data_IF_433049520657
#
_entry.id   IF_433049520657
#
_cell.length_a   1.000
_cell.length_b   1.000
_cell.length_c   1.000
_cell.angle_alpha   90.00
_cell.angle_beta   90.00
_cell.angle_gamma   90.00
#
_symmetry.space_group_name_H-M   'P 1'
#
loop_
_entity.id
_entity.type
_entity.pdbx_description
1 polymer ?
#
# COMPACT_ATOMS: atom_id res chain seq x y z
N UNK A 1 9.08 -36.96 60.96
CA UNK A 1 10.41 -36.26 59.96
C UNK A 1 9.66 -35.93 58.72
N UNK A 2 10.22 -34.16 58.79
CA UNK A 2 10.06 -33.31 57.71
C UNK A 2 11.00 -32.82 57.20
N UNK A 3 10.58 -33.02 55.81
CA UNK A 3 11.89 -32.10 54.65
C UNK A 3 11.23 -31.40 53.88
N UNK A 4 12.36 -30.27 54.00
CA UNK A 4 12.24 -28.80 53.52
C UNK A 4 12.75 -28.73 52.14
N UNK A 5 12.36 -28.14 51.20
CA UNK A 5 12.76 -27.62 49.79
C UNK A 5 13.51 -26.55 50.19
N UNK A 6 14.73 -26.52 48.96
CA UNK A 6 16.19 -25.80 49.20
C UNK A 6 15.30 -24.66 48.10
N UNK A 7 15.72 -23.08 48.15
CA UNK A 7 15.29 -22.46 47.96
C UNK A 7 16.57 -22.06 46.40
N UNK A 8 15.68 -21.51 45.36
CA UNK A 8 16.71 -21.46 44.28
C UNK A 8 17.40 -19.89 44.06
N UNK A 9 18.46 -19.37 44.19
CA UNK A 9 18.99 -18.12 44.33
C UNK A 9 19.12 -17.58 42.80
N UNK A 10 18.12 -16.66 42.27
CA UNK A 10 18.66 -15.95 41.05
C UNK A 10 19.52 -14.84 41.06
N UNK A 11 20.58 -15.65 40.10
CA UNK A 11 21.76 -14.73 39.71
C UNK A 11 21.53 -13.02 39.22
N UNK A 12 21.67 -11.93 39.51
CA UNK A 12 21.79 -10.83 38.65
C UNK A 12 23.06 -11.05 37.73
N UNK A 13 22.58 -10.48 36.52
CA UNK A 13 23.61 -10.30 35.45
C UNK A 13 24.50 -9.27 36.01
N UNK A 14 25.69 -8.85 35.63
CA UNK A 14 26.70 -7.75 35.92
C UNK A 14 26.35 -6.38 35.51
N UNK A 15 26.74 -5.45 36.15
CA UNK A 15 25.93 -4.26 35.82
C UNK A 15 27.16 -3.88 34.48
N UNK A 16 28.16 -4.49 34.09
CA UNK A 16 29.24 -4.04 33.63
C UNK A 16 28.91 -4.23 31.73
N UNK A 17 27.87 -5.32 31.56
CA UNK A 17 27.55 -5.45 30.27
C UNK A 17 26.25 -4.62 29.57
N UNK A 18 25.70 -3.69 30.86
CA UNK A 18 24.87 -2.46 30.23
C UNK A 18 25.44 -1.15 29.66
N UNK A 19 26.68 -1.29 30.21
CA UNK A 19 27.15 -0.15 29.64
C UNK A 19 28.15 -0.15 28.49
N UNK A 20 28.07 -1.32 28.46
CA UNK A 20 28.91 -1.37 26.78
C UNK A 20 28.35 -1.72 25.80
N UNK A 21 26.70 -2.24 25.81
CA UNK A 21 25.35 -1.68 25.09
C UNK A 21 25.00 0.13 24.32
N UNK A 22 25.38 0.62 25.73
CA UNK A 22 24.91 2.06 25.45
C UNK A 22 25.99 2.70 24.89
N UNK A 23 27.25 2.11 24.91
CA UNK A 23 28.14 3.28 23.90
C UNK A 23 28.55 2.83 22.53
N UNK A 24 27.75 1.19 22.35
CA UNK A 24 27.71 1.21 20.90
C UNK A 24 26.59 1.67 20.01
N UNK A 25 25.61 1.65 20.45
CA UNK A 25 24.53 2.89 20.48
C UNK A 25 24.97 4.19 20.06
N UNK A 26 25.61 4.70 20.57
CA UNK A 26 25.71 5.82 20.67
C UNK A 26 26.86 6.09 19.62
N UNK A 27 27.74 5.29 19.17
CA UNK A 27 28.83 5.11 17.86
C UNK A 27 27.94 5.22 16.69
N UNK A 28 26.89 4.22 16.56
CA UNK A 28 26.14 3.87 15.59
C UNK A 28 25.13 5.45 15.02
N UNK A 29 24.66 6.04 15.96
CA UNK A 29 24.12 7.60 15.83
C UNK A 29 25.15 8.23 15.01
N UNK A 30 26.52 8.60 15.46
CA UNK A 30 27.26 9.25 14.92
C UNK A 30 27.58 8.90 13.04
N UNK A 31 27.97 7.75 12.88
CA UNK A 31 27.89 7.65 11.70
C UNK A 31 27.68 7.75 10.54
N UNK A 32 25.81 7.65 11.11
CA UNK A 32 24.60 8.29 10.05
C UNK A 32 24.34 9.91 9.43
N UNK A 33 25.42 10.51 10.27
CA UNK A 33 24.93 12.32 9.98
C UNK A 33 25.88 12.66 8.77
N UNK A 34 26.11 11.88 8.23
CA UNK A 34 27.42 12.27 6.34
C UNK A 34 27.05 11.75 5.05
N UNK A 35 25.04 11.89 5.34
CA UNK A 35 24.99 12.02 3.93
C UNK A 35 25.15 13.22 3.39
N UNK A 36 26.17 13.35 2.40
CA UNK A 36 26.44 14.56 1.56
C UNK A 36 25.46 15.24 0.94
N UNK A 37 25.20 16.42 1.55
CA UNK A 37 24.44 17.28 1.02
C UNK A 37 25.06 17.79 -0.57
N UNK A 38 24.56 17.76 -1.57
CA UNK A 38 24.24 18.42 -2.92
C UNK A 38 23.76 20.00 -2.72
N UNK A 39 24.98 20.63 -2.23
CA UNK A 39 24.48 21.95 -2.16
C UNK A 39 24.27 22.55 -3.48
N UNK A 40 23.26 22.84 -3.34
CA UNK A 40 22.90 23.89 -4.95
C UNK A 40 23.84 24.73 -5.41
N UNK A 41 25.12 24.43 -6.15
CA UNK A 41 26.25 25.62 -6.57
C UNK A 41 25.51 26.26 -8.21
N UNK A 42 25.00 27.61 -7.90
CA UNK A 42 24.74 28.11 -9.13
C UNK A 42 26.29 28.41 -9.94
N UNK A 43 26.14 28.30 -11.05
CA UNK A 43 27.00 28.81 -11.99
C UNK A 43 27.94 29.73 -11.38
N UNK A 44 29.00 29.92 -10.94
CA UNK A 44 29.67 31.06 -10.42
C UNK A 44 30.07 32.43 -11.66
N UNK A 45 28.92 33.10 -11.75
CA UNK A 45 29.10 34.33 -12.24
C UNK A 45 30.26 34.99 -11.80
N UNK A 46 31.40 35.88 -13.02
CA UNK A 46 32.18 36.51 -12.12
C UNK A 46 32.08 38.25 -11.25
N UNK A 47 32.21 37.86 -10.75
CA UNK A 47 31.67 39.16 -9.22
C UNK A 47 31.52 40.86 -9.92
N UNK A 48 31.83 41.32 -11.39
CA UNK A 48 31.55 42.88 -11.56
C UNK A 48 30.29 42.99 -12.61
N UNK A 49 29.00 41.58 -12.77
CA UNK A 49 28.03 41.93 -13.26
C UNK A 49 27.16 41.97 -12.44
N UNK A 50 25.97 43.25 -12.07
CA UNK A 50 24.88 43.01 -11.85
C UNK A 50 23.85 41.89 -12.64
N UNK A 51 24.37 40.83 -12.30
CA UNK A 51 23.18 39.85 -12.67
C UNK A 51 22.00 40.57 -12.37
N UNK A 52 20.85 40.27 -13.44
CA UNK A 52 19.85 40.09 -13.44
C UNK A 52 19.27 39.16 -11.88
N UNK A 53 18.17 39.32 -10.63
CA UNK A 53 18.26 38.34 -10.14
C UNK A 53 17.45 36.83 -11.26
N UNK A 54 18.49 35.84 -10.55
CA UNK A 54 18.00 34.31 -11.10
C UNK A 54 16.39 34.71 -10.99
N UNK A 55 15.60 35.05 -12.18
CA UNK A 55 14.09 34.55 -11.78
C UNK A 55 13.70 33.14 -11.54
N UNK A 56 14.31 32.14 -12.17
CA UNK A 56 14.03 30.84 -11.27
C UNK A 56 14.28 30.84 -9.72
N UNK A 57 15.09 31.11 -9.35
CA UNK A 57 15.65 31.46 -8.13
C UNK A 57 14.61 32.15 -6.83
N UNK A 58 14.10 33.62 -7.89
CA UNK A 58 12.98 34.04 -7.21
C UNK A 58 11.74 33.68 -6.94
N UNK A 59 11.31 32.89 -8.00
CA UNK A 59 10.31 31.99 -8.21
C UNK A 59 10.14 30.63 -7.18
N UNK A 60 11.53 30.37 -7.08
CA UNK A 60 11.49 28.80 -6.25
C UNK A 60 10.93 29.58 -4.60
N UNK A 61 11.77 30.45 -4.20
CA UNK A 61 11.76 31.71 -3.07
C UNK A 61 10.34 31.41 -2.41
N UNK A 62 9.28 32.11 -3.55
CA UNK A 62 8.63 32.14 -3.31
C UNK A 62 6.90 31.06 -3.52
N UNK A 63 7.61 30.06 -4.20
CA UNK A 63 6.62 28.54 -3.55
C UNK A 63 7.15 28.17 -2.54
N UNK A 64 8.48 28.09 -2.05
CA UNK A 64 8.44 27.87 -0.51
C UNK A 64 7.82 28.74 0.40
N UNK A 65 7.96 30.25 0.17
CA UNK A 65 7.64 30.92 1.38
C UNK A 65 5.98 30.66 1.26
N UNK A 66 5.30 29.86 0.57
CA UNK A 66 3.96 29.63 0.61
C UNK A 66 3.59 28.72 1.19
N UNK A 67 4.60 27.45 0.93
CA UNK A 67 4.39 26.16 1.85
C UNK A 67 4.88 26.47 3.47
N UNK A 68 5.81 27.36 4.01
CA UNK A 68 5.46 27.80 5.30
C UNK A 68 4.60 28.37 5.45
N UNK A 69 3.94 29.34 4.91
CA UNK A 69 2.53 29.60 4.59
C UNK A 69 1.42 29.14 5.01
N UNK A 70 1.45 27.67 4.79
CA UNK A 70 0.22 26.91 5.00
C UNK A 70 -0.86 27.10 3.63
N UNK A 71 -0.46 27.81 2.33
CA UNK A 71 -1.30 27.49 1.28
C UNK A 71 -0.66 26.63 0.49
N UNK A 72 -0.94 25.42 0.89
CA UNK A 72 -0.03 24.66 -0.38
C UNK A 72 -0.74 24.43 -1.75
N UNK A 73 -2.36 24.80 -1.74
CA UNK A 73 -3.09 24.47 -2.99
C UNK A 73 -1.85 25.50 -3.72
N UNK A 74 -1.83 26.58 -3.80
CA UNK A 74 -0.70 27.66 -4.30
C UNK A 74 0.55 27.59 -4.42
N UNK A 75 1.14 26.72 -3.19
CA UNK A 75 2.61 26.38 -2.94
C UNK A 75 2.69 25.04 -4.32
N UNK A 76 1.91 24.60 -4.38
CA UNK A 76 1.81 23.05 -5.48
C UNK A 76 1.79 23.51 -6.54
N UNK A 77 0.66 24.31 -6.69
CA UNK A 77 0.73 25.03 -8.43
C UNK A 77 1.80 25.76 -9.17
N UNK A 78 2.51 26.45 -7.95
CA UNK A 78 4.03 27.29 -7.89
C UNK A 78 5.10 26.45 -8.23
N UNK A 79 5.11 25.37 -7.26
CA UNK A 79 5.73 24.42 -7.90
C UNK A 79 6.05 23.56 -8.65
N UNK A 80 4.74 22.41 -9.21
CA UNK A 80 4.26 21.67 -10.49
C UNK A 80 5.10 23.51 -11.86
N UNK A 81 4.46 24.22 -11.48
CA UNK A 81 5.32 25.22 -12.72
C UNK A 81 6.46 25.33 -12.77
N UNK A 82 7.18 25.44 -12.16
CA UNK A 82 8.95 24.95 -12.03
C UNK A 82 9.26 23.68 -12.40
N UNK A 83 8.94 22.83 -11.84
CA UNK A 83 9.22 21.39 -12.41
C UNK A 83 8.57 21.38 -13.53
N UNK A 84 7.69 21.96 -14.36
CA UNK A 84 7.24 22.04 -15.65
C UNK A 84 8.40 22.53 -16.52
N UNK A 85 8.41 23.62 -16.29
CA UNK A 85 9.35 24.42 -17.03
C UNK A 85 10.83 23.27 -16.54
N UNK A 86 11.68 22.84 -15.62
CA UNK A 86 12.81 22.22 -15.59
C UNK A 86 12.55 21.17 -16.86
N UNK A 87 11.46 20.22 -16.20
CA UNK A 87 11.20 18.68 -17.41
C UNK A 87 11.53 19.34 -18.97
N UNK A 88 10.70 20.46 -19.23
CA UNK A 88 10.44 21.40 -21.20
C UNK A 88 12.45 21.82 -21.02
N UNK A 89 13.32 21.97 -20.22
CA UNK A 89 14.67 22.69 -20.40
C UNK A 89 15.35 21.25 -20.78
N UNK A 90 14.87 20.26 -19.79
CA UNK A 90 16.01 19.09 -20.16
C UNK A 90 15.40 18.20 -21.02
N UNK A 91 13.79 18.01 -21.69
CA UNK A 91 13.71 17.27 -22.93
C UNK A 91 14.04 17.49 -24.34
N UNK A 92 14.46 18.84 -24.14
CA UNK A 92 15.03 20.02 -25.19
C UNK A 92 16.45 19.62 -25.31
N UNK A 93 17.03 19.04 -23.93
CA UNK A 93 18.98 18.61 -24.34
C UNK A 93 18.84 17.33 -24.49
N UNK A 94 18.36 16.57 -24.11
CA UNK A 94 18.31 15.11 -23.95
C UNK A 94 17.36 14.60 -23.92
N UNK A 95 16.36 13.79 -24.96
CA UNK A 95 15.58 13.19 -25.47
C UNK A 95 15.31 12.39 -25.04
N UNK A 96 14.13 11.87 -24.11
CA UNK A 96 14.05 10.21 -23.47
C UNK A 96 14.32 10.11 -22.30
N UNK A 97 14.64 10.84 -21.69
CA UNK A 97 15.72 11.16 -20.12
C UNK A 97 14.39 10.41 -19.06
N UNK A 98 14.25 9.68 -17.99
CA UNK A 98 13.48 9.28 -17.33
C UNK A 98 12.91 10.59 -16.31
N UNK A 99 11.39 10.45 -16.39
CA UNK A 99 10.91 11.86 -15.52
C UNK A 99 11.02 11.46 -14.02
N UNK A 100 10.63 10.86 -13.81
CA UNK A 100 11.00 10.28 -11.93
C UNK A 100 12.07 10.67 -11.46
N UNK A 101 13.35 9.92 -12.06
CA UNK A 101 14.51 10.66 -11.02
C UNK A 101 15.03 11.81 -11.65
N UNK A 102 14.62 12.43 -12.80
CA UNK A 102 15.03 13.96 -13.12
C UNK A 102 14.03 14.89 -11.82
N UNK A 103 12.57 14.60 -11.67
CA UNK A 103 11.48 14.78 -10.82
C UNK A 103 11.98 15.14 -9.04
N UNK A 104 12.38 13.47 -8.53
CA UNK A 104 12.94 13.70 -7.08
C UNK A 104 13.99 14.39 -7.33
N UNK A 105 15.04 14.08 -8.01
CA UNK A 105 16.09 15.09 -7.80
C UNK A 105 15.83 16.88 -7.68
N UNK A 106 15.19 17.23 -8.96
CA UNK A 106 14.96 18.46 -8.39
C UNK A 106 13.94 18.96 -7.33
N UNK A 107 12.37 18.64 -7.03
CA UNK A 107 11.92 18.82 -5.65
C UNK A 107 12.95 18.62 -4.10
N UNK A 108 13.45 17.59 -4.31
CA UNK A 108 14.71 17.24 -3.13
C UNK A 108 15.73 18.31 -3.01
N UNK A 109 15.99 18.53 -4.59
CA UNK A 109 17.18 20.00 -4.15
C UNK A 109 16.02 21.46 -3.42
N UNK A 110 14.64 21.16 -4.02
CA UNK A 110 13.64 22.74 -3.79
C UNK A 110 13.36 22.09 -1.92
N UNK A 111 13.52 21.22 -1.43
CA UNK A 111 13.31 20.61 -0.59
C UNK A 111 11.89 20.26 0.24
N UNK A 112 11.12 20.43 -0.68
CA UNK A 112 9.55 19.96 -1.18
C UNK A 112 9.37 18.75 -0.60
N UNK A 113 8.38 18.48 0.08
CA UNK A 113 7.69 16.71 -0.02
C UNK A 113 6.80 16.44 -1.11
N UNK A 114 6.99 15.23 -1.65
CA UNK A 114 6.39 14.67 -2.82
C UNK A 114 6.88 13.39 -2.62
N UNK A 115 5.21 12.82 -3.38
CA UNK A 115 5.63 11.28 -3.64
C UNK A 115 5.44 11.49 -5.34
N UNK A 116 6.23 10.10 -5.69
CA UNK A 116 6.55 10.70 -7.47
C UNK A 116 6.39 9.64 -8.05
N UNK A 117 5.22 8.85 -9.18
CA UNK A 117 5.16 8.17 -9.66
C UNK A 117 4.82 8.11 -11.19
N UNK A 118 5.81 7.34 -11.87
CA UNK A 118 6.13 7.65 -13.30
C UNK A 118 5.88 6.54 -14.15
N UNK A 119 4.86 6.52 -15.21
CA UNK A 119 5.05 5.62 -16.63
C UNK A 119 5.50 6.51 -17.53
N UNK A 120 5.62 5.92 -19.12
CA UNK A 120 6.09 6.26 -20.29
C UNK A 120 5.11 7.53 -20.59
N UNK A 121 5.77 8.63 -20.89
CA UNK A 121 4.48 9.76 -21.16
C UNK A 121 3.42 10.21 -20.20
N UNK A 122 3.78 9.65 -18.78
CA UNK A 122 2.55 10.22 -18.06
C UNK A 122 4.00 9.87 -16.56
N UNK A 123 3.44 11.27 -15.60
CA UNK A 123 3.73 11.39 -14.34
C UNK A 123 3.07 11.72 -13.09
N UNK A 124 2.72 11.40 -12.39
CA UNK A 124 2.01 12.08 -11.30
C UNK A 124 3.01 12.47 -9.98
N UNK A 125 3.01 13.62 -9.48
CA UNK A 125 3.49 14.46 -8.36
C UNK A 125 2.45 14.79 -7.48
N UNK A 126 2.44 14.21 -5.91
CA UNK A 126 1.72 14.01 -5.27
C UNK A 126 2.44 15.37 -4.00
N UNK A 127 2.67 16.38 -4.41
CA UNK A 127 2.58 17.60 -3.73
C UNK A 127 2.39 17.75 -2.14
N UNK A 128 3.06 17.62 -0.98
CA UNK A 128 2.58 17.78 0.69
C UNK A 128 3.82 18.87 1.03
N UNK A 129 3.50 19.21 2.07
CA UNK A 129 4.46 19.83 3.34
C UNK A 129 5.20 19.27 3.78
N UNK A 130 6.59 19.12 3.70
CA UNK A 130 7.68 18.58 5.00
C UNK A 130 7.57 18.13 6.25
N UNK A 131 6.68 19.65 6.40
CA UNK A 131 6.55 19.54 8.20
C UNK A 131 5.41 19.48 8.32
N UNK A 132 4.62 19.17 7.48
CA UNK A 132 3.22 18.71 7.89
C UNK A 132 2.28 18.00 7.01
N UNK A 133 3.01 16.41 6.68
CA UNK A 133 2.94 15.99 5.64
C UNK A 133 0.80 15.37 5.70
N UNK A 134 0.44 15.21 6.68
CA UNK A 134 -1.26 14.96 6.90
C UNK A 134 -1.75 15.85 6.75
N UNK A 135 -1.65 17.25 6.55
CA UNK A 135 -2.28 18.61 6.11
C UNK A 135 -2.65 18.42 4.99
N UNK A 136 -2.62 17.44 3.84
CA UNK A 136 -3.16 17.38 2.69
C UNK A 136 -1.81 17.24 1.84
N UNK A 137 -2.62 16.99 0.77
CA UNK A 137 -1.22 16.71 -0.60
C UNK A 137 -2.36 17.19 -1.73
N UNK A 138 -1.75 17.38 -2.81
CA UNK A 138 -2.13 18.28 -3.71
C UNK A 138 -1.32 17.19 -5.22
N UNK A 139 -1.88 16.61 -5.70
CA UNK A 139 -1.55 16.11 -6.92
C UNK A 139 -1.39 16.73 -7.90
N UNK A 140 -0.93 16.48 -9.28
CA UNK A 140 -0.57 17.17 -10.39
C UNK A 140 0.13 15.87 -11.51
N UNK A 141 -0.96 15.76 -12.68
CA UNK A 141 -0.38 15.27 -13.79
C UNK A 141 0.55 16.13 -14.50
N UNK A 142 1.35 14.94 -15.32
CA UNK A 142 2.43 15.92 -16.10
C UNK A 142 2.49 15.08 -17.21
N UNK A 143 1.97 15.38 -18.50
CA UNK A 143 2.13 14.25 -19.66
C UNK A 143 2.60 14.64 -20.82
N UNK A 144 3.04 13.67 -21.69
CA UNK A 144 3.24 13.80 -23.16
C UNK A 144 2.12 14.62 -24.18
N UNK A 145 2.74 15.72 -24.54
CA UNK A 145 1.64 16.36 -25.84
C UNK A 145 1.86 16.94 -26.63
N UNK A 146 1.22 16.99 -27.79
CA UNK A 146 1.82 17.53 -29.06
C UNK A 146 2.95 18.60 -29.11
N UNK A 147 2.62 19.33 -28.28
CA UNK A 147 3.42 20.94 -27.75
C UNK A 147 4.50 20.48 -27.16
N UNK A 148 4.97 19.54 -26.39
CA UNK A 148 6.04 19.25 -25.70
C UNK A 148 5.26 18.06 -23.99
N UNK A 149 5.30 18.76 -23.17
CA UNK A 149 5.02 18.26 -21.51
C UNK A 149 4.04 19.10 -21.34
N UNK A 150 2.67 18.85 -20.98
CA UNK A 150 1.64 19.34 -19.96
C UNK A 150 1.28 18.99 -18.83
N UNK A 151 1.22 20.08 -17.67
CA UNK A 151 0.76 19.89 -16.07
C UNK A 151 -0.61 20.12 -16.48
N UNK A 152 -1.40 19.77 -15.30
CA UNK A 152 -2.49 20.05 -14.93
C UNK A 152 -2.84 19.45 -13.28
N UNK A 153 -3.31 19.87 -12.20
CA UNK A 153 -3.99 19.46 -11.02
C UNK A 153 -4.90 18.29 -11.53
N UNK A 154 -4.82 17.40 -10.32
CA UNK A 154 -5.91 16.26 -10.75
C UNK A 154 -6.68 15.75 -9.30
N UNK A 155 -7.35 14.61 -9.36
CA UNK A 155 -7.76 14.04 -8.01
C UNK A 155 -6.83 13.79 -7.29
N UNK A 156 -7.54 12.89 -5.96
CA UNK A 156 -6.25 12.10 -5.09
C UNK A 156 -5.75 12.81 -3.94
N UNK A 157 -6.25 14.42 -4.06
CA UNK A 157 -5.68 15.34 -2.71
C UNK A 157 -6.03 14.60 -1.00
N UNK A 158 -5.07 14.63 -0.54
CA UNK A 158 -5.36 14.04 1.25
C UNK A 158 -4.79 12.36 1.08
N UNK A 159 -4.63 11.86 -0.30
CA UNK A 159 -4.07 10.80 -0.29
C UNK A 159 -2.71 10.15 -0.62
N UNK A 160 -2.48 9.53 -0.40
CA UNK A 160 -0.65 9.00 -0.76
C UNK A 160 -0.36 8.10 -1.95
N UNK A 161 0.41 8.75 -3.16
CA UNK A 161 0.54 8.23 -4.48
C UNK A 161 1.24 6.92 -3.95
N UNK A 162 0.74 5.88 -4.92
CA UNK A 162 1.41 4.47 -4.59
C UNK A 162 2.07 3.94 -6.57
N UNK A 163 1.31 4.56 -6.89
CA UNK A 163 1.52 4.06 -8.83
C UNK A 163 0.89 4.46 -9.70
N UNK A 164 1.22 5.02 -11.07
CA UNK A 164 0.44 5.28 -12.03
C UNK A 164 1.21 4.10 -13.20
N UNK A 165 -0.25 4.52 -13.95
CA UNK A 165 0.06 3.16 -15.31
C UNK A 165 -0.56 4.79 -16.58
N UNK A 166 -0.09 4.74 -17.19
CA UNK A 166 -0.51 5.32 -18.78
C UNK A 166 -0.86 4.57 -20.11
N UNK A 167 -2.05 4.86 -20.64
CA UNK A 167 -2.22 3.72 -22.00
C UNK A 167 -2.33 4.58 -23.26
N UNK A 168 -2.29 4.48 -24.36
CA UNK A 168 -2.17 4.99 -25.44
C UNK A 168 -1.19 6.41 -25.42
N UNK A 169 -0.37 6.73 -24.55
CA UNK A 169 0.81 7.63 -24.39
C UNK A 169 1.50 7.16 -24.93
N UNK A 170 2.52 5.99 -25.03
CA UNK A 170 3.80 6.19 -25.95
C UNK A 170 3.86 5.12 -26.47
N UNK A 171 4.43 4.59 -27.52
CA UNK A 171 4.83 3.12 -28.46
C UNK A 171 3.67 3.63 -29.64
N UNK A 172 3.32 2.10 -30.22
CA UNK A 172 2.45 2.00 -31.07
C UNK A 172 1.12 2.10 -30.64
N UNK A 173 -0.04 3.14 -31.05
CA UNK A 173 -1.77 3.05 -30.73
C UNK A 173 -2.45 1.78 -30.47
N UNK A 174 -2.79 1.21 -28.82
CA UNK A 174 -3.10 -0.07 -28.70
C UNK A 174 -4.35 -0.32 -29.90
N UNK A 175 -4.60 -1.61 -29.89
CA UNK A 175 -5.42 -2.06 -31.00
C UNK A 175 -6.34 -2.68 -29.97
N UNK A 176 -8.02 -2.27 -30.05
CA UNK A 176 -8.33 -1.53 -30.90
C UNK A 176 -7.76 0.12 -30.23
N UNK A 177 -8.09 0.92 -31.25
CA UNK A 177 -7.54 2.51 -30.89
C UNK A 177 -8.62 2.74 -29.84
N UNK A 178 -7.43 2.99 -28.45
CA UNK A 178 -8.59 3.38 -27.50
C UNK A 178 -7.98 4.98 -27.23
N UNK A 179 -8.43 5.77 -26.71
CA UNK A 179 -8.67 6.93 -25.62
C UNK A 179 -7.47 6.85 -25.31
N UNK A 180 -6.39 7.93 -24.79
CA UNK A 180 -5.18 8.40 -24.16
C UNK A 180 -6.05 7.90 -23.03
N UNK A 181 -5.26 7.19 -21.92
CA UNK A 181 -5.39 7.31 -20.51
C UNK A 181 -4.38 7.27 -19.57
N UNK A 182 -4.51 7.85 -17.93
CA UNK A 182 -3.51 7.62 -17.06
C UNK A 182 -4.47 7.13 -15.95
N UNK A 183 -3.83 6.40 -15.03
CA UNK A 183 -4.12 6.06 -14.00
C UNK A 183 -3.94 5.91 -13.13
N UNK A 184 -4.35 6.12 -11.82
CA UNK A 184 -2.93 6.62 -10.46
C UNK A 184 -3.70 5.68 -9.28
N UNK A 185 -3.12 4.98 -8.92
CA UNK A 185 -3.27 4.15 -7.79
C UNK A 185 -2.69 5.12 -6.61
N UNK A 186 -3.83 5.19 -5.04
CA UNK A 186 -3.67 5.85 -4.01
C UNK A 186 -3.63 5.04 -2.74
N UNK A 187 -3.44 5.24 -1.53
CA UNK A 187 -3.95 4.38 -0.52
C UNK A 187 -3.91 5.20 0.31
N UNK A 188 -4.77 5.04 1.24
CA UNK A 188 -5.75 6.00 2.19
C UNK A 188 -5.51 4.96 3.80
N UNK A 189 -4.98 5.56 4.66
CA UNK A 189 -4.61 4.90 5.99
C UNK A 189 -6.36 4.76 6.93
N UNK A 190 -6.86 3.73 6.86
CA UNK A 190 -7.84 3.65 7.94
C UNK A 190 -7.55 3.02 9.15
N UNK A 191 -9.11 2.32 9.69
CA UNK A 191 -8.27 1.40 11.23
C UNK A 191 -7.77 0.62 11.02
N UNK A 192 -8.17 -0.48 10.09
CA UNK A 192 -7.93 -1.68 9.74
C UNK A 192 -6.41 -1.86 9.14
N UNK A 193 -6.28 -0.27 8.25
CA UNK A 193 -5.00 -0.72 7.82
C UNK A 193 -5.20 0.49 6.07
N UNK A 194 -4.12 -0.15 5.80
CA UNK A 194 -4.20 0.95 3.91
C UNK A 194 -5.48 0.43 3.51
N UNK A 195 -6.21 1.35 2.82
CA UNK A 195 -7.01 1.15 1.66
C UNK A 195 -6.70 1.53 0.40
N UNK A 196 -6.88 0.80 -0.64
CA UNK A 196 -6.11 1.08 -1.96
C UNK A 196 -7.11 1.96 -2.47
N UNK A 197 -6.86 3.12 -3.62
CA UNK A 197 -8.05 4.22 -4.11
C UNK A 197 -7.64 4.20 -5.88
N UNK A 198 -8.74 3.99 -6.73
CA UNK A 198 -7.95 3.83 -8.29
C UNK A 198 -8.55 5.26 -8.42
N UNK A 199 -7.88 5.95 -9.28
CA UNK A 199 -8.78 7.39 -10.27
C UNK A 199 -8.00 6.74 -11.57
N UNK A 200 -8.69 7.51 -12.72
CA UNK A 200 -8.51 6.66 -14.13
C UNK A 200 -9.09 8.29 -14.55
N UNK A 201 -8.02 9.01 -15.65
CA UNK A 201 -8.12 10.04 -16.51
C UNK A 201 -7.97 9.28 -17.92
N UNK A 202 -9.34 10.51 -18.57
CA UNK A 202 -9.06 10.06 -19.79
C UNK A 202 -8.79 11.39 -21.05
N UNK A 203 -8.53 11.28 -22.00
CA UNK A 203 -8.47 12.89 -22.93
C UNK A 203 -9.61 12.41 -23.83
N UNK A 204 -10.84 13.15 -24.18
CA UNK A 204 -11.96 12.92 -25.17
C UNK A 204 -10.87 13.22 -26.21
N UNK A 205 -10.37 14.84 -26.40
CA UNK A 205 -9.65 14.86 -27.61
C UNK A 205 -8.22 14.83 -27.51
N UNK A 206 -7.15 14.49 -28.47
CA UNK A 206 -5.75 14.75 -28.08
C UNK A 206 -5.45 16.45 -28.16
N UNK A 207 -4.83 16.22 -26.71
CA UNK A 207 -4.75 17.89 -26.52
C UNK A 207 -5.09 18.36 -25.65
N UNK A 208 -6.34 18.01 -25.21
CA UNK A 208 -7.78 18.21 -24.69
C UNK A 208 -7.43 18.33 -22.90
N UNK A 209 -8.31 18.75 -21.97
CA UNK A 209 -8.00 18.43 -20.44
C UNK A 209 -8.27 16.96 -20.09
N UNK A 210 -7.17 16.38 -19.04
CA UNK A 210 -7.82 14.94 -18.66
C UNK A 210 -9.14 15.07 -17.27
N UNK A 211 -9.97 14.19 -17.95
CA UNK A 211 -10.87 14.05 -17.33
C UNK A 211 -10.77 12.97 -16.61
N UNK A 212 -11.76 12.69 -15.30
CA UNK A 212 -11.66 11.63 -14.29
C UNK A 212 -13.05 10.75 -15.18
N UNK A 213 -12.35 9.67 -15.37
CA UNK A 213 -13.64 8.71 -16.12
C UNK A 213 -14.05 7.42 -15.05
N UNK A 214 -13.35 7.37 -14.09
CA UNK A 214 -13.61 6.12 -13.27
C UNK A 214 -13.02 6.73 -11.61
N UNK A 215 -13.41 6.68 -10.77
CA UNK A 215 -12.85 6.04 -9.15
C UNK A 215 -13.36 4.63 -8.84
N UNK A 216 -12.53 4.00 -8.13
CA UNK A 216 -12.68 3.03 -7.46
C UNK A 216 -12.25 3.12 -6.14
N UNK A 217 -12.97 3.48 -5.09
CA UNK A 217 -12.72 3.03 -3.62
C UNK A 217 -12.52 1.60 -3.13
N UNK A 218 -12.86 1.61 -1.72
CA UNK A 218 -12.51 0.64 -0.96
C UNK A 218 -13.67 -0.64 -1.06
N UNK A 219 -14.78 -0.30 -1.96
CA UNK A 219 -16.24 -0.66 -2.25
C UNK A 219 -15.72 -2.15 -3.35
N UNK A 220 -14.96 -0.90 -4.16
CA UNK A 220 -14.60 -1.51 -5.59
C UNK A 220 -13.19 -2.74 -5.62
N UNK A 221 -12.38 -2.19 -4.71
CA UNK A 221 -11.48 -2.78 -4.44
C UNK A 221 -11.27 -3.23 -3.67
N UNK A 222 -12.13 -3.90 -3.03
CA UNK A 222 -12.39 -4.97 -1.57
C UNK A 222 -11.68 -4.74 -0.18
N UNK A 223 -11.78 -3.48 -0.02
CA UNK A 223 -11.27 -3.06 1.09
C UNK A 223 -10.20 -2.63 1.70
N UNK A 224 -9.61 -3.01 2.40
CA UNK A 224 -7.89 -2.96 3.45
C UNK A 224 -7.50 -4.20 2.50
N UNK A 225 -6.12 -3.27 2.42
CA UNK A 225 -4.54 -4.41 1.57
C UNK A 225 -3.81 -3.35 0.87
N UNK A 226 -3.48 -4.13 0.09
CA UNK A 226 -3.12 -3.34 -1.24
C UNK A 226 -3.08 -3.76 -2.58
N UNK A 227 -2.74 -2.71 -3.37
CA UNK A 227 -3.33 -2.76 -5.39
C UNK A 227 -1.86 -2.46 -6.02
N UNK A 228 -1.95 -2.93 -7.16
CA UNK A 228 -0.53 -3.00 -8.06
C UNK A 228 -0.86 -2.84 -9.70
N UNK A 229 -0.41 -1.92 -10.14
CA UNK A 229 -0.50 -2.36 -11.79
C UNK A 229 0.52 -3.37 -11.98
N UNK A 230 0.11 -4.02 -12.82
CA UNK A 230 0.97 -4.96 -13.45
C UNK A 230 0.53 -5.08 -14.98
N UNK A 231 1.83 -5.14 -16.36
CA UNK A 231 1.72 -4.51 -17.49
C UNK A 231 0.92 -6.42 -17.72
N UNK A 232 0.01 -6.47 -18.05
CA UNK A 232 -0.91 -7.67 -18.80
C UNK A 232 -0.35 -7.28 -20.87
N UNK A 233 -0.71 -8.88 -21.08
CA UNK A 233 -0.42 -9.21 -22.52
C UNK A 233 -1.16 -7.96 -23.30
N UNK A 234 -2.14 -7.43 -23.83
CA UNK A 234 -2.53 -6.51 -24.17
C UNK A 234 -3.23 -5.16 -23.60
N UNK A 235 -3.03 -5.18 -22.47
CA UNK A 235 -3.17 -3.79 -21.39
C UNK A 235 -2.61 -4.19 -20.00
N UNK A 236 -2.61 -2.98 -19.74
CA UNK A 236 -2.24 -2.87 -17.91
C UNK A 236 -3.35 -3.12 -16.93
N UNK A 237 -2.97 -4.20 -16.30
CA UNK A 237 -3.87 -4.85 -15.28
C UNK A 237 -3.72 -4.29 -13.85
N UNK A 238 -4.61 -4.07 -13.48
CA UNK A 238 -4.90 -3.99 -11.94
C UNK A 238 -5.33 -4.87 -10.89
N UNK A 239 -4.21 -5.41 -9.74
CA UNK A 239 -4.82 -6.37 -9.07
C UNK A 239 -4.26 -5.83 -7.86
N UNK A 240 -5.94 -6.04 -7.54
CA UNK A 240 -5.76 -5.72 -5.54
C UNK A 240 -6.10 -7.04 -4.71
N UNK A 241 -5.03 -6.94 -3.45
CA UNK A 241 -5.31 -8.11 -2.52
C UNK A 241 -5.72 -7.59 -1.18
N UNK A 242 -6.79 -7.80 -1.19
CA UNK A 242 -7.87 -6.88 -0.16
C UNK A 242 -8.21 -7.90 0.55
N UNK A 243 -9.43 -7.41 1.62
CA UNK A 243 -10.18 -8.25 2.87
C UNK A 243 -10.53 -7.07 3.33
N UNK A 244 -12.24 -7.67 3.46
CA UNK A 244 -13.14 -6.71 4.67
C UNK A 244 -13.38 -8.01 6.11
N UNK A 245 -13.51 -7.24 7.07
CA UNK A 245 -13.66 -8.22 8.50
C UNK A 245 -14.62 -8.72 8.19
N UNK A 246 -14.55 -10.06 8.30
CA UNK A 246 -15.48 -11.33 8.47
C UNK A 246 -16.23 -11.59 9.41
N UNK A 247 -17.65 -11.20 9.20
CA UNK A 247 -18.97 -11.08 10.22
C UNK A 247 -18.83 -12.63 11.05
N UNK A 248 -18.58 -12.13 12.87
CA UNK A 248 -18.35 -13.13 13.72
C UNK A 248 -17.13 -13.87 14.07
N UNK A 249 -16.25 -12.75 13.32
CA UNK A 249 -14.32 -12.88 13.57
C UNK A 249 -14.08 -11.76 14.03
N UNK A 250 -13.44 -11.84 14.99
CA UNK A 250 -12.56 -10.85 15.16
C UNK A 250 -11.21 -10.41 15.04
N UNK A 251 -11.11 -9.25 13.94
CA UNK A 251 -9.98 -9.80 13.22
C UNK A 251 -8.89 -8.57 13.67
N UNK A 252 -8.03 -8.97 14.22
CA UNK A 252 -6.39 -7.57 14.53
C UNK A 252 -6.03 -6.81 13.54
N UNK A 253 -5.32 -5.93 13.09
CA UNK A 253 -4.51 -5.76 12.42
C UNK A 253 -3.52 -6.44 11.63
N UNK A 254 -3.03 -7.32 12.87
CA UNK A 254 -1.85 -8.45 12.31
C UNK A 254 -2.12 -9.84 12.28
N UNK A 255 -4.11 -9.84 12.73
CA UNK A 255 -4.04 -11.07 12.73
C UNK A 255 -4.83 -11.97 10.95
N UNK A 256 -4.07 -12.73 10.82
CA UNK A 256 -4.84 -13.47 9.67
C UNK A 256 -6.17 -13.13 9.09
N UNK A 257 -5.91 -13.00 7.86
CA UNK A 257 -7.42 -12.28 7.34
C UNK A 257 -8.28 -13.53 5.56
N UNK A 258 -9.32 -13.36 5.80
CA UNK A 258 -9.72 -13.45 4.66
C UNK A 258 -9.40 -12.87 2.99
N UNK A 259 -8.28 -12.89 2.59
CA UNK A 259 -7.82 -12.07 1.42
C UNK A 259 -8.18 -12.32 0.46
N UNK A 260 -8.79 -11.60 -0.85
CA UNK A 260 -9.75 -11.65 -1.90
C UNK A 260 -8.23 -10.85 -2.79
N UNK A 261 -8.27 -11.47 -3.85
CA UNK A 261 -7.60 -10.74 -5.16
C UNK A 261 -9.00 -10.47 -6.36
N UNK A 262 -8.88 -9.12 -6.44
CA UNK A 262 -9.42 -8.97 -7.41
C UNK A 262 -8.81 -8.08 -8.55
N UNK A 263 -8.89 -8.72 -9.70
CA UNK A 263 -8.14 -8.48 -10.91
C UNK A 263 -9.08 -7.92 -11.73
N UNK A 264 -8.39 -6.33 -12.53
CA UNK A 264 -9.48 -5.59 -13.22
C UNK A 264 -8.55 -5.74 -14.44
N UNK A 265 -9.14 -5.29 -15.46
CA UNK A 265 -8.50 -5.30 -17.00
C UNK A 265 -8.89 -3.71 -17.33
N UNK A 266 -7.94 -2.72 -17.88
CA UNK A 266 -7.97 -1.55 -18.47
C UNK A 266 -8.32 -1.45 -19.74
N UNK A 267 -9.93 -1.72 -20.11
CA UNK A 267 -10.58 -1.55 -21.09
C UNK A 267 -11.37 -0.66 -21.22
N UNK A 268 -11.67 0.17 -22.61
CA UNK A 268 -12.25 1.42 -22.70
C UNK A 268 -11.82 2.88 -21.99
N UNK A 269 -12.71 3.17 -21.27
CA UNK A 269 -12.32 3.90 -20.54
C UNK A 269 -11.51 3.93 -19.05
N UNK A 270 -12.09 2.75 -19.07
CA UNK A 270 -11.67 2.43 -17.08
C UNK A 270 -11.38 0.64 -17.10
N UNK A 271 -11.55 0.67 -15.85
CA UNK A 271 -10.61 -0.85 -15.27
C UNK A 271 -12.24 -1.35 -15.46
N UNK A 272 -12.29 -2.80 -16.16
CA UNK A 272 -13.41 -3.26 -15.49
C UNK A 272 -13.15 -4.33 -15.14
N UNK A 273 -13.41 -5.47 -14.18
CA UNK A 273 -13.37 -6.62 -12.73
C UNK A 273 -13.36 -7.62 -13.69
N UNK A 274 -12.13 -8.07 -13.93
CA UNK A 274 -12.58 -9.45 -14.30
C UNK A 274 -12.27 -11.06 -13.74
N UNK A 275 -11.71 -10.92 -12.89
CA UNK A 275 -11.48 -12.06 -11.80
C UNK A 275 -11.74 -11.60 -10.36
N UNK A 276 -12.06 -12.28 -9.67
CA UNK A 276 -12.50 -12.12 -8.01
C UNK A 276 -12.64 -13.66 -7.60
N UNK A 277 -11.27 -13.82 -6.70
CA UNK A 277 -11.14 -14.79 -6.52
C UNK A 277 -10.79 -14.53 -4.69
N UNK A 278 -10.77 -15.50 -3.68
CA UNK A 278 -10.56 -15.40 -2.32
C UNK A 278 -9.13 -16.96 -2.62
N UNK A 279 -8.27 -16.02 -2.20
CA UNK A 279 -7.33 -16.25 -1.35
C UNK A 279 -6.70 -17.45 -0.75
N UNK A 280 -6.46 -18.40 -1.24
CA UNK A 280 -6.49 -20.22 -0.05
C UNK A 280 -5.17 -19.57 0.86
N UNK A 281 -6.25 -19.71 1.89
CA UNK A 281 -4.96 -20.20 3.49
C UNK A 281 -5.69 -21.16 4.30
N UNK A 282 -4.86 -21.79 4.94
CA UNK A 282 -5.80 -21.67 6.48
C UNK A 282 -6.79 -21.13 7.24
N UNK A 283 -6.32 -19.72 7.63
CA UNK A 283 -7.33 -19.28 8.45
C UNK A 283 -9.11 -19.06 7.68
N UNK A 284 -8.66 -18.73 5.72
CA UNK A 284 -9.84 -18.88 4.97
C UNK A 284 -10.71 -19.63 4.91
N UNK A 285 -9.83 -21.21 4.84
CA UNK A 285 -10.37 -22.47 4.78
C UNK A 285 -11.08 -22.50 6.32
N UNK A 286 -10.79 -22.48 7.58
CA UNK A 286 -11.49 -22.47 8.72
C UNK A 286 -12.73 -21.36 8.47
N UNK A 287 -12.60 -20.48 7.89
CA UNK A 287 -13.56 -19.38 8.42
C UNK A 287 -14.62 -19.90 7.26
N UNK A 288 -14.33 -20.63 6.56
CA UNK A 288 -15.45 -21.12 5.21
C UNK A 288 -16.68 -22.24 6.20
N UNK A 289 -15.56 -23.09 6.65
CA UNK A 289 -15.98 -24.32 7.52
C UNK A 289 -16.88 -24.01 8.63
N UNK A 290 -16.21 -23.15 9.24
CA UNK A 290 -17.15 -22.56 10.63
C UNK A 290 -18.35 -21.56 10.40
N UNK A 291 -18.31 -20.94 9.12
CA UNK A 291 -19.92 -20.26 8.60
C UNK A 291 -20.56 -21.50 8.32
N UNK A 292 -19.85 -22.50 7.36
CA UNK A 292 -20.77 -23.53 7.07
C UNK A 292 -22.12 -24.19 7.55
N UNK A 293 -20.83 -24.88 8.73
CA UNK A 293 -21.30 -25.60 10.04
C UNK A 293 -22.67 -24.76 11.09
N UNK A 294 -22.05 -23.35 10.61
CA UNK A 294 -23.19 -22.23 11.22
C UNK A 294 -24.01 -21.96 10.89
N UNK A 295 -24.71 -22.28 9.59
CA UNK A 295 -25.57 -22.16 8.75
C UNK A 295 -26.16 -23.76 8.50
N UNK A 296 -25.56 -24.90 8.87
CA UNK A 296 -25.96 -26.30 8.45
C UNK A 296 -26.19 -26.80 7.63
N UNK A 297 -25.19 -26.43 6.65
CA UNK A 297 -24.39 -26.37 5.33
C UNK A 297 -22.98 -27.66 5.62
N UNK A 298 -23.56 -29.24 5.31
CA UNK A 298 -22.86 -30.15 5.78
C UNK A 298 -22.20 -30.21 4.47
N UNK A 299 -22.95 -30.16 3.08
CA UNK A 299 -21.92 -30.96 2.09
C UNK A 299 -20.83 -29.68 2.21
N UNK A 300 -21.06 -28.25 2.07
CA UNK A 300 -19.89 -27.29 1.89
C UNK A 300 -19.01 -27.74 3.23
N UNK A 301 -19.38 -28.00 4.11
CA UNK A 301 -18.41 -27.74 5.31
C UNK A 301 -17.55 -28.90 5.30
N UNK A 302 -18.01 -30.39 4.79
CA UNK A 302 -17.20 -31.28 4.25
C UNK A 302 -16.10 -31.06 3.67
N UNK A 303 -16.14 -30.40 2.17
CA UNK A 303 -15.88 -30.25 1.16
C UNK A 303 -14.22 -29.43 1.90
N UNK A 304 -14.07 -28.81 3.01
CA UNK A 304 -13.26 -28.30 3.87
C UNK A 304 -12.95 -28.71 4.70
N UNK A 305 -12.97 -30.04 4.62
CA UNK A 305 -12.01 -31.18 5.53
C UNK A 305 -11.31 -32.48 4.84
N UNK A 306 -10.74 -33.27 5.67
CA UNK A 306 -9.74 -34.40 5.01
C UNK A 306 -10.91 -35.84 5.32
N UNK A 307 -11.79 -35.72 6.43
CA UNK A 307 -13.03 -36.22 6.04
C UNK A 307 -14.46 -36.23 7.22
N UNK A 308 -14.96 -36.86 7.50
CA UNK A 308 -16.06 -37.01 7.90
C UNK A 308 -16.22 -36.38 9.46
N UNK A 309 -15.27 -37.29 10.23
CA UNK A 309 -14.77 -36.94 11.85
C UNK A 309 -14.11 -35.75 12.00
N UNK A 310 -14.20 -34.70 11.28
CA UNK A 310 -13.62 -33.49 12.03
C UNK A 310 -15.05 -32.65 11.63
N UNK A 311 -16.05 -32.90 10.53
CA UNK A 311 -17.81 -32.05 11.29
C UNK A 311 -18.08 -32.36 12.16
N UNK A 312 -17.86 -34.09 12.47
CA UNK A 312 -18.71 -34.77 13.78
C UNK A 312 -18.21 -34.35 14.92
N UNK A 313 -16.58 -34.03 15.11
CA UNK A 313 -15.72 -32.90 16.00
C UNK A 313 -16.32 -31.21 16.44
N UNK A 314 -16.32 -30.96 15.54
CA UNK A 314 -17.20 -29.61 15.02
C UNK A 314 -18.67 -29.18 15.81
N UNK A 315 -19.75 -30.37 15.47
CA UNK A 315 -21.06 -30.62 15.89
C UNK A 315 -20.89 -30.86 17.83
N UNK A 316 -19.57 -32.01 17.62
CA UNK A 316 -19.86 -32.31 19.40
C UNK A 316 -19.52 -30.52 20.37
N UNK A 317 -18.07 -30.00 19.57
CA UNK A 317 -18.00 -29.10 19.90
C UNK A 317 -19.01 -27.56 20.02
N UNK A 318 -20.08 -27.84 19.21
CA UNK A 318 -21.24 -26.91 18.96
C UNK A 318 -20.56 -26.05 17.86
N UNK A 319 -20.10 -26.08 17.35
CA UNK A 319 -19.53 -24.83 16.34
C UNK A 319 -20.26 -23.81 15.86
N UNK A 320 -21.52 -24.58 15.38
CA UNK A 320 -22.47 -23.87 14.38
C UNK A 320 -23.51 -22.93 15.68
N UNK A 321 -23.53 -23.02 17.46
CA UNK A 321 -23.86 -22.58 17.86
C UNK A 321 -22.72 -20.94 18.46
N UNK A 322 -23.92 -19.63 18.38
CA UNK A 322 -23.41 -18.49 18.81
C UNK A 322 -22.67 -18.63 20.13
N UNK A 323 -21.67 -18.81 19.76
CA UNK A 323 -21.13 -18.51 21.89
C UNK A 323 -19.83 -17.20 21.62
N UNK A 324 -20.30 -16.50 20.94
CA UNK A 324 -19.24 -15.38 20.97
C UNK A 324 -18.10 -15.32 19.47
N UNK A 325 -18.04 -14.45 19.24
CA UNK A 325 -16.79 -14.50 18.41
C UNK A 325 -15.43 -15.26 18.07
N UNK A 326 -15.44 -15.63 16.90
CA UNK A 326 -14.10 -16.40 16.80
C UNK A 326 -12.63 -15.43 16.72
N UNK A 327 -11.95 -16.06 17.33
CA UNK A 327 -10.49 -14.75 17.14
C UNK A 327 -9.01 -15.91 16.86
N UNK A 328 -8.14 -15.73 16.26
CA UNK A 328 -7.54 -16.81 16.10
C UNK A 328 -5.93 -15.90 17.57
N UNK A 329 -5.61 -17.02 17.99
CA UNK A 329 -4.38 -17.07 18.89
C UNK A 329 -3.34 -15.60 18.17
N UNK A 330 -2.55 -14.74 18.51
CA UNK A 330 -1.83 -13.80 18.42
C UNK A 330 -0.43 -14.60 17.41
N UNK A 331 0.10 -13.85 16.87
CA UNK A 331 1.55 -14.36 16.31
C UNK A 331 1.88 -15.91 15.59
N UNK A 332 0.39 -15.93 14.91
CA UNK A 332 -0.36 -16.99 14.03
C UNK A 332 0.45 -16.94 12.68
N UNK A 333 1.28 -17.60 11.80
CA UNK A 333 1.74 -17.59 10.71
C UNK A 333 0.43 -17.92 9.65
N UNK A 334 0.25 -16.95 8.66
CA UNK A 334 -0.78 -17.60 7.89
C UNK A 334 -0.78 -18.80 7.16
N UNK A 335 0.60 -19.60 7.05
CA UNK A 335 0.96 -20.43 6.13
C UNK A 335 0.72 -21.65 7.63
N UNK A 336 0.37 -21.56 8.70
CA UNK A 336 0.78 -22.18 9.78
C UNK A 336 0.02 -23.72 9.19
N UNK A 337 0.76 -25.25 9.61
CA UNK A 337 -0.27 -26.43 10.00
C UNK A 337 -1.16 -26.66 11.34
N UNK A 338 -0.63 -25.96 11.59
CA UNK A 338 -1.86 -25.49 12.49
C UNK A 338 -2.24 -24.13 13.37
N UNK A 339 -3.45 -23.90 13.51
CA UNK A 339 -3.45 -22.83 14.57
C UNK A 339 -4.67 -22.97 15.82
N UNK A 340 -4.71 -22.23 16.41
CA UNK A 340 -5.57 -21.88 17.70
C UNK A 340 -6.75 -21.04 17.36
N UNK A 341 -7.84 -21.32 17.04
CA UNK A 341 -8.84 -20.42 17.29
C UNK A 341 -9.95 -20.34 18.90
N UNK A 342 -9.66 -19.03 19.05
CA UNK A 342 -10.40 -19.12 20.60
C UNK A 342 -12.58 -18.63 20.09
N UNK A 343 -13.03 -19.12 21.19
CA UNK A 343 -14.67 -18.93 20.67
C UNK A 343 -14.63 -18.13 22.02
N UNK A 344 -15.34 -16.79 21.69
CA UNK A 344 -15.65 -16.31 23.01
C UNK A 344 -14.24 -15.81 24.09
N UNK A 345 -14.67 -16.02 25.20
CA UNK A 345 -13.52 -15.90 26.60
C UNK A 345 -12.94 -16.99 26.94
N UNK A 346 -13.87 -18.42 26.61
CA UNK A 346 -13.41 -19.60 27.48
C UNK A 346 -13.07 -20.88 26.95
N UNK A 347 -13.12 -20.92 25.37
CA UNK A 347 -13.08 -21.85 24.45
C UNK A 347 -12.09 -21.56 23.45
N UNK A 348 -10.96 -22.56 23.21
CA UNK A 348 -9.92 -22.38 22.50
C UNK A 348 -9.49 -24.29 21.88
N UNK A 349 -9.48 -23.90 20.25
CA UNK A 349 -9.55 -24.85 19.90
C UNK A 349 -8.54 -24.89 18.67
N UNK A 350 -7.94 -26.04 18.99
CA UNK A 350 -6.40 -26.26 17.75
C UNK A 350 -6.87 -26.89 16.32
N UNK A 351 -6.80 -26.55 15.66
CA UNK A 351 -6.69 -26.59 14.54
C UNK A 351 -5.90 -27.22 13.36
N UNK A 352 -5.79 -28.37 12.94
CA UNK A 352 -4.62 -28.32 12.18
C UNK A 352 -5.07 -28.75 10.66
N UNK A 353 -4.29 -28.24 9.71
CA UNK A 353 -4.73 -28.28 7.76
C UNK A 353 -3.83 -29.44 7.29
N UNK A 354 -4.03 -29.66 6.37
CA UNK A 354 -3.20 -30.24 5.45
C UNK A 354 -3.45 -29.57 4.07
N UNK A 355 -2.38 -29.49 3.79
CA UNK A 355 -2.21 -29.04 2.64
C UNK A 355 -2.00 -29.68 1.34
N UNK A 356 -2.97 -29.95 0.42
CA UNK A 356 -3.21 -30.75 -0.56
C UNK A 356 -2.44 -30.27 -2.16
N UNK A 357 -1.96 -28.83 -2.05
CA UNK A 357 -1.16 -28.43 -3.04
C UNK A 357 -1.26 -26.66 -2.78
N UNK A 358 -0.45 -25.82 -3.27
CA UNK A 358 -0.26 -24.66 -3.37
C UNK A 358 -1.68 -23.76 -2.75
N UNK A 359 -1.91 -24.13 -3.34
CA UNK A 359 -3.90 -23.08 -3.01
C UNK A 359 -4.82 -24.34 -2.30
N UNK A 360 -4.41 -25.58 -1.87
CA UNK A 360 -5.71 -25.79 -1.26
C UNK A 360 -5.14 -27.00 -0.01
N UNK A 361 -5.97 -25.91 1.16
CA UNK A 361 -5.90 -26.70 2.23
C UNK A 361 -7.50 -27.19 3.13
N UNK A 362 -7.08 -28.04 3.80
CA UNK A 362 -8.33 -28.65 4.28
C UNK A 362 -7.98 -28.88 5.56
N UNK A 363 -8.93 -29.29 6.62
CA UNK A 363 -9.05 -29.39 7.85
C UNK A 363 -8.75 -30.71 8.04
N UNK A 364 -7.58 -31.23 8.93
CA UNK A 364 -7.44 -32.80 8.61
C UNK A 364 -8.03 -32.78 10.90
N UNK A 365 -7.85 -32.24 11.80
CA UNK A 365 -8.41 -32.61 12.84
C UNK A 365 -8.86 -31.16 13.84
N UNK A 366 -9.21 -31.14 14.61
CA UNK A 366 -10.17 -30.18 15.40
C UNK A 366 -10.18 -30.31 16.89
N UNK A 367 -9.06 -30.11 17.56
CA UNK A 367 -9.06 -30.90 19.21
C UNK A 367 -9.21 -29.56 20.48
N UNK A 368 -9.62 -29.46 21.65
CA UNK A 368 -9.62 -28.61 22.39
C UNK A 368 -8.31 -27.93 22.67
N UNK A 369 -7.94 -27.23 23.01
CA UNK A 369 -6.81 -26.47 23.39
C UNK A 369 -6.76 -25.55 24.91
N UNK A 370 -6.03 -25.24 25.77
CA UNK A 370 -6.04 -24.56 26.35
C UNK A 370 -5.87 -23.16 26.04
N UNK A 371 -6.82 -22.44 26.33
CA UNK A 371 -6.26 -20.61 25.71
C UNK A 371 -5.44 -20.13 26.07
N UNK A 372 -4.44 -19.32 25.00
CA UNK A 372 -3.04 -19.11 25.31
C UNK A 372 -3.52 -17.77 26.77
N UNK A 373 -2.51 -18.05 27.49
CA UNK A 373 -2.13 -16.86 28.32
C UNK A 373 -1.61 -15.64 27.85
N UNK A 374 -2.68 -14.79 28.46
CA UNK A 374 -2.89 -13.29 27.33
C UNK A 374 -1.56 -12.60 28.08
#
# INVERSE_FOLDING_TARGET
>A
MTARPRGARRRRPPAARRLALAAAFAAALAATAGCGRGRFEPVRGDSTRTTSPDTFAVLARDALARWEAGDGESAARATAALLLADLRARTRTEPGFAWRPRAEAFLDSLGVGAEVAADPCAMIVNFFSRSAPDRGSWPWLFTCGAKGIDAQPVEGGGLRLVAVAGRGLHGEPPRPAGARGVAALYARRGGAGLQPMLFAWAQKKNGGPWEVVQSLGPDSLGGTGTAEFAPGDTAVTLTARTYRPTPRFEECATCPHVYRVHRFAWSGPGFVRVEERTVPSPYATFVRFATAVAVGDDEFALEQTTGREVLEAARRFQFGANRGAWRVAPATDESARFMVFMRGRQEAYRVTFESLGPDEFRIAAIEPAPPPIE
#
